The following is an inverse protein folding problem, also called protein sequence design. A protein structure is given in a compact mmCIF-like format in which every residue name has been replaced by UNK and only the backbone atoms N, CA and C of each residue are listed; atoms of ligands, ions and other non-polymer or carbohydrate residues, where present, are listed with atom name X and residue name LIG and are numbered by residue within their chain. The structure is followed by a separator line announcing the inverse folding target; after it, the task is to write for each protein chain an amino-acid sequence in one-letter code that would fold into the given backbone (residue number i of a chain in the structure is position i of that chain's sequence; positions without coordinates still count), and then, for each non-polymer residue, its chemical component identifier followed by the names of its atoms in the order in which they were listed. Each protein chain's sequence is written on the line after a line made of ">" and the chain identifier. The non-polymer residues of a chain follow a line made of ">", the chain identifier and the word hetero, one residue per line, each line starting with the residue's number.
data_IF_002959043932
#
_entry.id   IF_002959043932
#
_cell.length_a   1.000
_cell.length_b   1.000
_cell.length_c   1.000
_cell.angle_alpha   90.00
_cell.angle_beta   90.00
_cell.angle_gamma   90.00
#
_symmetry.space_group_name_H-M   'P 1'
#
loop_
_entity.id
_entity.type
_entity.pdbx_description
1 polymer ?
#
# COMPACT_ATOMS: atom_id res chain seq x y z
N UNK A 1 33.20 3.40 46.41
CA UNK A 1 34.17 3.74 45.83
C UNK A 1 34.81 3.44 44.46
N UNK A 2 34.63 3.78 43.42
CA UNK A 2 34.38 4.89 42.94
C UNK A 2 33.94 4.74 41.74
N UNK A 3 32.66 5.62 41.12
CA UNK A 3 33.04 6.93 39.94
C UNK A 3 32.98 6.52 38.24
N UNK A 4 31.84 6.58 37.55
CA UNK A 4 31.45 7.42 36.83
C UNK A 4 32.12 7.52 35.56
N UNK A 5 31.92 7.23 34.23
CA UNK A 5 32.32 8.41 33.42
C UNK A 5 31.15 8.02 31.93
N UNK A 6 30.26 8.53 32.09
CA UNK A 6 29.99 8.82 30.55
C UNK A 6 30.18 9.92 29.53
N UNK A 7 30.71 9.52 28.20
CA UNK A 7 30.96 10.35 27.38
C UNK A 7 29.74 10.37 25.68
N UNK A 8 28.67 11.27 26.22
CA UNK A 8 27.55 11.87 25.14
C UNK A 8 28.74 12.70 24.28
N UNK A 9 28.66 12.89 22.88
CA UNK A 9 29.58 13.40 22.43
C UNK A 9 28.55 14.48 21.07
N UNK A 10 28.04 15.35 22.20
CA UNK A 10 27.13 16.39 21.00
C UNK A 10 28.54 17.27 20.18
N UNK A 11 28.77 17.19 18.99
CA UNK A 11 29.26 18.13 18.05
C UNK A 11 28.42 19.16 17.37
N UNK A 12 28.56 20.56 18.09
CA UNK A 12 28.33 21.58 17.85
C UNK A 12 29.71 22.34 17.08
N UNK A 13 29.23 22.76 15.84
CA UNK A 13 30.14 24.41 15.28
C UNK A 13 29.36 24.38 13.86
N UNK A 14 30.01 26.25 14.11
CA UNK A 14 28.85 27.14 14.43
C UNK A 14 28.57 28.03 12.60
N UNK A 15 28.04 28.64 13.01
CA UNK A 15 27.73 29.72 11.80
C UNK A 15 29.15 30.65 11.81
N UNK A 16 29.06 30.76 9.87
CA UNK A 16 29.33 32.12 9.63
C UNK A 16 29.08 32.93 8.28
N UNK A 17 28.54 34.17 8.11
CA UNK A 17 28.01 35.01 7.13
C UNK A 17 28.92 34.63 5.92
N UNK A 18 28.78 34.78 4.74
CA UNK A 18 29.47 35.75 3.41
C UNK A 18 28.33 36.11 2.74
N UNK A 19 28.45 37.70 2.68
CA UNK A 19 28.08 38.04 1.40
C UNK A 19 28.57 38.55 0.27
N UNK A 20 27.92 38.08 -0.86
CA UNK A 20 28.77 39.40 -1.83
C UNK A 20 27.84 39.42 -2.97
N UNK A 21 27.23 40.84 -3.35
CA UNK A 21 25.96 41.13 -4.30
C UNK A 21 27.27 41.43 -5.77
N UNK A 22 26.78 40.68 -6.52
CA UNK A 22 26.88 41.75 -7.86
C UNK A 22 25.94 41.08 -9.19
N UNK A 23 24.54 41.34 -9.43
CA UNK A 23 23.68 41.95 -10.63
C UNK A 23 24.56 41.71 -12.02
N UNK A 24 23.90 41.48 -12.09
CA UNK A 24 23.45 41.40 -14.19
C UNK A 24 22.30 41.54 -14.78
N UNK A 25 21.81 43.47 -15.36
CA UNK A 25 20.32 43.64 -15.67
C UNK A 25 20.32 42.53 -16.72
N UNK A 26 18.72 42.73 -17.41
CA UNK A 26 18.53 41.74 -18.73
C UNK A 26 16.77 41.86 -18.48
N UNK A 27 16.54 43.69 -18.81
CA UNK A 27 15.00 43.63 -18.69
C UNK A 27 14.58 42.97 -20.50
N UNK A 28 13.59 41.92 -20.27
CA UNK A 28 13.09 41.63 -21.53
C UNK A 28 11.40 41.29 -21.32
N UNK A 29 10.77 42.60 -20.97
CA UNK A 29 9.38 42.08 -20.96
C UNK A 29 8.14 41.28 -21.89
N UNK A 30 7.75 40.70 -21.37
CA UNK A 30 6.17 40.61 -21.94
C UNK A 30 5.72 38.73 -21.65
N UNK A 31 4.95 38.77 -20.35
CA UNK A 31 3.51 38.08 -20.13
C UNK A 31 3.30 37.87 -18.99
N UNK A 32 2.64 38.64 -18.57
CA UNK A 32 1.41 38.61 -17.22
C UNK A 32 1.08 37.21 -17.61
N UNK A 33 1.13 36.37 -16.81
CA UNK A 33 0.12 35.42 -16.47
C UNK A 33 0.16 34.86 -15.26
N UNK A 34 -0.01 35.67 -13.71
CA UNK A 34 0.22 35.39 -12.32
C UNK A 34 -0.93 34.50 -11.53
N UNK A 35 -0.56 33.46 -11.24
CA UNK A 35 -1.19 32.47 -10.21
C UNK A 35 -2.42 32.00 -10.87
N UNK A 36 -2.10 30.78 -10.55
CA UNK A 36 -3.01 29.86 -9.74
C UNK A 36 -2.07 28.10 -10.09
N UNK A 37 -1.51 28.05 -9.11
CA UNK A 37 -1.11 26.45 -8.25
C UNK A 37 -0.13 25.82 -9.06
N UNK A 38 1.13 25.87 -8.33
CA UNK A 38 2.18 24.52 -8.22
C UNK A 38 0.97 23.52 -7.82
N UNK A 39 0.70 22.34 -8.43
CA UNK A 39 0.01 21.61 -7.44
C UNK A 39 1.14 20.65 -7.37
N UNK A 40 1.77 20.58 -5.68
CA UNK A 40 2.12 19.79 -4.89
C UNK A 40 1.77 18.46 -5.50
N UNK A 41 2.26 17.58 -5.35
CA UNK A 41 1.59 16.09 -5.25
C UNK A 41 1.55 16.23 -3.80
N UNK A 42 0.91 16.64 -3.08
CA UNK A 42 0.45 16.53 -2.39
C UNK A 42 -0.63 15.24 -1.94
N UNK A 43 -0.21 14.26 -1.20
CA UNK A 43 -0.56 13.13 -1.25
C UNK A 43 -2.11 12.60 -1.86
N UNK A 44 -1.83 12.47 -2.88
CA UNK A 44 -2.56 11.41 -3.32
C UNK A 44 -2.44 9.88 -3.07
N UNK A 45 -2.54 9.60 -1.77
CA UNK A 45 -3.13 8.41 -0.98
C UNK A 45 -4.82 8.39 -1.93
N UNK A 46 -4.85 8.68 -2.90
CA UNK A 46 -6.39 8.67 -3.57
C UNK A 46 -6.58 6.99 -4.22
N UNK A 47 -7.04 5.75 -3.81
CA UNK A 47 -7.03 4.33 -3.96
C UNK A 47 -6.29 3.64 -3.99
N UNK A 48 -6.18 3.09 -2.29
CA UNK A 48 -6.31 1.76 -1.91
C UNK A 48 -7.98 1.35 -1.84
N UNK A 49 -8.61 1.02 -2.86
CA UNK A 49 -10.05 0.25 -2.76
C UNK A 49 -9.13 -1.06 -2.72
N UNK A 50 -10.13 -2.11 -2.00
CA UNK A 50 -10.05 -3.59 -1.91
C UNK A 50 -10.11 -3.56 -3.79
N UNK A 51 -8.68 -4.32 -4.21
CA UNK A 51 -8.96 -4.59 -5.58
C UNK A 51 -10.43 -4.84 -6.47
N UNK A 52 -11.18 -3.74 -7.21
CA UNK A 52 -12.17 -3.88 -7.35
C UNK A 52 -12.82 -5.22 -8.50
N UNK A 53 -13.30 -5.98 -8.11
CA UNK A 53 -13.83 -7.44 -8.66
C UNK A 53 -14.05 -8.43 -7.55
N UNK A 54 -14.40 -9.71 -7.94
CA UNK A 54 -14.55 -11.14 -7.78
C UNK A 54 -13.19 -11.33 -7.64
N UNK A 55 -12.31 -10.87 -6.40
CA UNK A 55 -10.63 -11.40 -6.17
C UNK A 55 -10.53 -11.41 -4.53
N UNK A 56 -9.51 -12.35 -4.34
CA UNK A 56 -9.16 -12.49 -2.84
C UNK A 56 -8.14 -11.69 -2.76
N UNK A 57 -8.29 -11.10 -1.71
CA UNK A 57 -7.25 -9.46 -1.25
C UNK A 57 -5.78 -10.42 -1.26
N UNK A 58 -5.55 -11.47 -0.30
CA UNK A 58 -4.28 -12.31 -0.05
C UNK A 58 -3.41 -12.30 -1.41
N UNK A 59 -4.14 -13.40 -2.09
CA UNK A 59 -3.55 -14.50 -3.17
C UNK A 59 -4.12 -14.03 -4.79
N UNK A 60 -4.91 -12.62 -4.80
CA UNK A 60 -5.44 -12.40 -5.74
C UNK A 60 -6.01 -13.39 -6.75
N UNK A 61 -6.62 -14.66 -6.23
CA UNK A 61 -7.31 -15.20 -6.86
C UNK A 61 -8.58 -14.80 -7.53
N UNK A 62 -8.98 -15.52 -8.76
CA UNK A 62 -9.64 -14.74 -9.77
C UNK A 62 -10.40 -15.62 -10.67
N UNK A 63 -11.78 -15.66 -11.13
CA UNK A 63 -12.59 -16.46 -11.80
C UNK A 63 -11.26 -17.14 -13.45
N UNK A 64 -11.83 -18.22 -13.31
CA UNK A 64 -11.70 -19.53 -14.28
C UNK A 64 -12.45 -19.00 -15.72
N UNK A 65 -12.04 -19.41 -16.78
CA UNK A 65 -12.59 -19.13 -17.68
C UNK A 65 -13.22 -20.85 -18.17
N UNK A 66 -13.98 -21.27 -17.91
CA UNK A 66 -14.61 -22.77 -18.10
C UNK A 66 -15.87 -22.96 -19.37
N UNK A 67 -15.93 -24.18 -19.41
CA UNK A 67 -17.24 -24.64 -20.01
C UNK A 67 -18.36 -25.16 -18.88
N UNK A 68 -19.34 -25.32 -19.58
CA UNK A 68 -20.18 -26.49 -19.15
C UNK A 68 -20.58 -27.47 -20.04
N UNK A 69 -20.09 -28.70 -20.31
CA UNK A 69 -20.37 -29.69 -20.99
C UNK A 69 -21.81 -30.71 -20.93
N UNK A 70 -22.39 -30.65 -21.79
CA UNK A 70 -23.82 -31.46 -22.07
C UNK A 70 -23.30 -32.86 -22.36
N UNK A 71 -24.48 -33.82 -21.97
CA UNK A 71 -24.45 -35.32 -22.19
C UNK A 71 -23.74 -35.51 -23.98
N UNK A 72 -24.15 -34.71 -24.80
CA UNK A 72 -24.40 -34.21 -26.37
C UNK A 72 -22.85 -33.61 -26.50
N UNK A 73 -22.36 -33.58 -25.38
CA UNK A 73 -21.00 -32.80 -25.71
C UNK A 73 -20.80 -31.42 -26.09
N UNK A 74 -22.15 -30.74 -26.14
CA UNK A 74 -21.88 -29.39 -26.75
C UNK A 74 -21.38 -28.77 -25.43
N UNK A 75 -20.37 -27.61 -25.74
CA UNK A 75 -19.67 -26.90 -24.84
C UNK A 75 -20.29 -25.37 -24.48
N UNK A 76 -20.66 -24.65 -23.46
CA UNK A 76 -21.28 -23.29 -23.13
C UNK A 76 -20.18 -22.43 -22.60
N UNK A 77 -19.81 -21.67 -22.99
CA UNK A 77 -18.69 -20.42 -22.06
C UNK A 77 -19.28 -20.97 -20.85
N UNK A 78 -18.70 -20.62 -19.55
CA UNK A 78 -19.13 -20.04 -18.27
C UNK A 78 -17.87 -19.64 -17.43
N UNK A 79 -18.06 -18.79 -16.57
CA UNK A 79 -17.33 -18.26 -15.41
C UNK A 79 -16.98 -19.12 -14.18
N UNK A 80 -16.30 -19.83 -13.72
CA UNK A 80 -16.39 -20.81 -12.83
C UNK A 80 -15.41 -19.53 -11.80
N UNK A 81 -16.28 -19.27 -10.90
CA UNK A 81 -15.91 -18.37 -9.96
C UNK A 81 -14.90 -18.89 -8.54
N UNK A 82 -14.45 -17.68 -8.33
CA UNK A 82 -13.51 -18.26 -7.26
C UNK A 82 -14.37 -18.01 -5.63
N UNK A 83 -14.29 -19.29 -4.88
CA UNK A 83 -14.96 -19.32 -3.80
C UNK A 83 -14.42 -18.49 -2.35
N UNK A 84 -15.24 -17.19 -2.30
CA UNK A 84 -14.53 -15.97 -1.81
C UNK A 84 -15.54 -16.21 -0.64
N UNK A 85 -15.30 -15.55 -0.08
CA UNK A 85 -16.01 -15.32 1.87
C UNK A 85 -15.37 -14.30 2.54
N UNK A 86 -16.48 -13.41 3.15
CA UNK A 86 -16.06 -12.49 4.15
C UNK A 86 -15.69 -12.74 5.40
N UNK A 87 -13.99 -12.59 5.69
CA UNK A 87 -13.85 -13.78 7.01
C UNK A 87 -13.42 -11.99 8.23
N UNK A 88 -13.42 -12.10 9.51
CA UNK A 88 -12.74 -11.32 10.27
C UNK A 88 -11.25 -12.43 10.87
N UNK A 89 -10.03 -11.99 10.40
CA UNK A 89 -8.82 -12.47 11.10
C UNK A 89 -8.47 -11.43 12.35
N UNK A 90 -8.08 -12.22 13.26
CA UNK A 90 -6.95 -11.33 14.34
C UNK A 90 -5.69 -10.67 13.66
N UNK A 91 -5.69 -9.89 13.76
CA UNK A 91 -3.85 -10.01 13.80
C UNK A 91 -3.13 -8.83 14.96
N UNK A 92 -2.26 -9.34 15.37
CA UNK A 92 -1.47 -9.63 16.57
C UNK A 92 -0.59 -8.21 16.60
N UNK A 93 0.12 -7.76 15.42
CA UNK A 93 0.88 -6.49 15.88
C UNK A 93 -0.01 -5.19 16.45
N UNK A 94 -1.47 -4.98 15.45
CA UNK A 94 -2.10 -4.23 15.60
C UNK A 94 -3.57 -4.16 16.14
N UNK A 95 -3.30 -5.47 17.09
CA UNK A 95 -4.20 -5.62 18.06
C UNK A 95 -5.72 -5.68 17.77
N UNK A 96 -5.73 -6.08 16.49
CA UNK A 96 -6.78 -5.61 15.70
C UNK A 96 -7.97 -6.29 14.90
N UNK A 97 -9.24 -6.76 14.26
CA UNK A 97 -9.55 -7.26 13.30
C UNK A 97 -9.42 -6.58 12.18
N UNK A 98 -9.31 -7.75 11.14
CA UNK A 98 -8.98 -7.27 10.06
C UNK A 98 -10.41 -8.08 9.30
N UNK A 99 -11.03 -7.34 8.22
CA UNK A 99 -11.92 -7.64 7.43
C UNK A 99 -11.49 -8.00 6.28
N UNK A 100 -11.25 -9.25 5.77
CA UNK A 100 -11.13 -9.55 4.29
C UNK A 100 -11.87 -10.28 3.39
N UNK A 101 -12.21 -10.01 2.25
CA UNK A 101 -12.77 -11.05 1.54
C UNK A 101 -11.55 -12.28 1.00
N UNK A 102 -11.60 -13.22 1.38
CA UNK A 102 -10.31 -14.34 1.76
C UNK A 102 -10.76 -15.60 0.61
N UNK A 103 -10.28 -16.25 -0.11
CA UNK A 103 -10.22 -17.95 -0.19
C UNK A 103 -10.23 -18.97 0.96
N UNK A 104 -10.98 -19.85 0.39
CA UNK A 104 -10.97 -20.96 1.52
C UNK A 104 -9.91 -21.62 1.35
N UNK A 105 -8.86 -21.29 -0.01
CA UNK A 105 -7.40 -21.77 0.13
C UNK A 105 -6.87 -20.75 1.18
N UNK A 106 -6.77 -19.45 1.05
CA UNK A 106 -6.26 -18.62 1.63
C UNK A 106 -5.81 -18.84 3.25
N UNK A 107 -7.64 -19.09 3.71
CA UNK A 107 -7.46 -19.13 4.65
C UNK A 107 -6.70 -20.73 5.60
N UNK A 108 -6.95 -21.86 4.85
CA UNK A 108 -5.96 -22.36 4.93
C UNK A 108 -4.39 -21.96 4.98
N UNK A 109 -3.84 -20.78 4.45
CA UNK A 109 -2.61 -20.92 4.68
C UNK A 109 -2.07 -19.77 5.60
N UNK A 110 -2.92 -19.06 5.91
CA UNK A 110 -3.13 -18.18 6.85
C UNK A 110 -2.55 -18.73 8.14
N UNK A 111 -3.33 -20.00 8.29
CA UNK A 111 -3.73 -21.18 9.74
C UNK A 111 -2.58 -21.39 9.78
N UNK A 112 -1.35 -21.89 8.84
CA UNK A 112 -0.53 -22.20 8.59
C UNK A 112 0.80 -21.64 8.85
N UNK A 113 1.11 -20.48 8.21
CA UNK A 113 1.96 -19.44 8.17
C UNK A 113 1.79 -18.28 8.79
N UNK A 114 0.48 -18.37 9.62
CA UNK A 114 0.15 -16.66 9.97
C UNK A 114 -0.09 -15.80 8.86
N UNK A 115 -0.82 -14.61 9.31
CA UNK A 115 -1.11 -13.52 8.58
C UNK A 115 -0.58 -12.68 8.24
N UNK A 116 0.79 -12.45 8.79
CA UNK A 116 1.69 -11.69 8.47
C UNK A 116 2.87 -11.61 7.34
N UNK A 117 3.47 -13.54 7.48
CA UNK A 117 3.65 -13.66 6.41
C UNK A 117 3.39 -13.70 5.18
N UNK A 118 1.45 -14.23 5.10
CA UNK A 118 1.36 -14.00 3.94
C UNK A 118 0.92 -13.07 3.31
N UNK A 119 0.87 -11.69 4.11
CA UNK A 119 0.78 -10.46 4.28
C UNK A 119 1.58 -9.88 3.54
N UNK A 120 3.18 -9.92 3.49
CA UNK A 120 4.38 -9.60 3.26
C UNK A 120 4.81 -10.34 2.28
N UNK A 121 4.50 -11.62 1.73
CA UNK A 121 4.54 -12.15 0.49
C UNK A 121 3.43 -11.78 -0.43
N UNK A 122 2.32 -11.02 -0.04
CA UNK A 122 1.40 -10.68 -1.28
C UNK A 122 1.38 -9.09 -1.50
N UNK A 123 2.91 -8.08 -0.35
CA UNK A 123 3.22 -7.10 -0.74
C UNK A 123 1.49 -5.79 -0.29
N UNK A 124 1.52 -6.30 0.46
CA UNK A 124 -0.38 -6.25 1.06
C UNK A 124 -0.64 -5.05 2.44
N UNK A 125 -0.79 -4.01 2.58
CA UNK A 125 -0.50 -3.30 4.13
C UNK A 125 -2.21 -4.14 4.85
N UNK A 126 -2.01 -4.29 5.67
CA UNK A 126 -3.34 -4.83 6.97
C UNK A 126 -3.70 -3.36 7.19
N UNK A 127 -3.78 -2.50 7.19
CA UNK A 127 -4.14 -1.01 7.82
C UNK A 127 -5.30 -0.65 7.37
N UNK A 128 -5.62 -1.15 6.43
CA UNK A 128 -6.48 -0.60 5.16
C UNK A 128 -7.57 -0.88 5.70
N UNK A 129 -7.61 -2.97 6.09
CA UNK A 129 -8.84 -3.13 6.33
C UNK A 129 -9.09 -3.42 7.53
N UNK A 130 -8.77 -2.70 8.72
CA UNK A 130 -8.79 -2.89 9.63
C UNK A 130 -10.48 -2.54 9.72
N UNK A 131 -11.21 -2.88 11.12
CA UNK A 131 -12.34 -2.44 11.29
C UNK A 131 -12.98 -1.80 12.86
#
# INVERSE_FOLDING_TARGET
>A
MASLCSLSARVQVPAQLSSRSSEVTGAGARSLCASRVTCAPSTSSFLVSPLAGRKCDLTGKKANNGYKVSFSNKRTKKLQQANLQYKRLWWEEGNRFVKLRLSTKALKTVERKGLQAMAKEAGVNLEDFAV
#
